data_IF_905565297907
#
_entry.id   IF_905565297907
#
_cell.length_a   1.000
_cell.length_b   1.000
_cell.length_c   1.000
_cell.angle_alpha   90.00
_cell.angle_beta   90.00
_cell.angle_gamma   90.00
#
_symmetry.space_group_name_H-M   'P 1'
#
loop_
_entity.id
_entity.type
_entity.pdbx_description
1 polymer ?
#
# COMPACT_ATOMS: atom_id res chain seq x y z
N UNK A 1 20.49 14.77 10.18
CA UNK A 1 20.64 15.95 9.01
C UNK A 1 19.38 16.99 8.85
N UNK A 2 20.00 17.72 8.26
CA UNK A 2 19.04 19.17 8.11
C UNK A 2 18.46 19.00 6.72
N UNK A 3 16.63 19.36 7.22
CA UNK A 3 15.59 18.83 5.67
C UNK A 3 14.42 20.25 6.38
N UNK A 4 13.91 20.38 5.34
CA UNK A 4 12.50 21.04 4.89
C UNK A 4 11.67 20.28 4.79
N UNK A 5 10.29 20.35 5.26
CA UNK A 5 9.45 19.42 5.54
C UNK A 5 8.05 20.76 5.62
N UNK A 6 7.45 20.53 5.00
CA UNK A 6 6.16 21.79 4.86
C UNK A 6 6.47 23.00 5.51
N UNK A 7 7.58 23.54 5.33
CA UNK A 7 8.42 24.71 5.87
C UNK A 7 9.32 24.81 7.20
N UNK A 8 8.80 23.45 7.75
CA UNK A 8 9.56 23.12 8.82
C UNK A 8 10.51 22.51 9.13
N UNK A 9 11.74 22.95 9.84
CA UNK A 9 13.32 22.20 10.08
C UNK A 9 13.13 21.35 10.50
N UNK A 10 13.04 20.08 10.50
CA UNK A 10 13.04 18.76 11.06
C UNK A 10 14.93 18.33 11.03
N UNK A 11 15.18 17.62 12.01
CA UNK A 11 16.34 16.88 12.29
C UNK A 11 16.29 14.98 12.14
N UNK A 12 16.92 14.93 11.34
CA UNK A 12 16.44 13.10 10.67
C UNK A 12 17.67 12.43 11.14
N UNK A 13 17.89 11.20 11.35
CA UNK A 13 19.06 10.00 11.12
C UNK A 13 19.03 9.99 9.86
N UNK A 14 20.35 9.36 9.67
CA UNK A 14 20.86 9.20 8.12
C UNK A 14 20.72 7.66 7.83
N UNK A 15 20.30 7.88 6.89
CA UNK A 15 20.08 6.46 6.01
C UNK A 15 18.24 6.19 6.12
N UNK A 16 17.78 6.85 6.71
CA UNK A 16 15.71 7.50 6.53
C UNK A 16 15.44 7.34 5.18
N UNK A 17 14.39 6.86 5.02
CA UNK A 17 13.60 7.32 3.69
C UNK A 17 12.98 8.71 4.12
N UNK A 18 12.48 9.47 3.28
CA UNK A 18 11.86 10.19 2.91
C UNK A 18 10.42 9.79 3.78
N UNK A 19 9.71 9.02 3.96
CA UNK A 19 8.59 8.43 4.28
C UNK A 19 8.84 8.32 6.34
N UNK A 20 9.99 7.58 6.19
CA UNK A 20 10.24 7.77 7.57
C UNK A 20 10.53 9.45 8.30
N UNK A 21 11.41 9.99 7.58
CA UNK A 21 11.61 11.26 7.89
C UNK A 21 10.47 12.23 7.83
N UNK A 22 9.52 12.12 7.09
CA UNK A 22 8.31 12.70 7.12
C UNK A 22 7.39 12.25 8.46
N UNK A 23 7.68 11.03 9.07
CA UNK A 23 6.60 10.18 10.26
C UNK A 23 7.25 11.03 11.60
N UNK A 24 8.62 11.12 11.36
CA UNK A 24 9.88 11.59 12.67
C UNK A 24 9.07 13.45 12.77
N UNK A 25 8.75 13.35 11.74
CA UNK A 25 8.05 15.34 12.00
C UNK A 25 7.02 15.56 12.37
N UNK A 26 6.06 14.44 12.55
CA UNK A 26 4.44 14.37 13.02
C UNK A 26 3.93 14.24 11.92
N UNK A 27 4.74 14.18 10.45
CA UNK A 27 3.48 14.21 9.14
C UNK A 27 3.17 12.80 8.36
N UNK A 28 2.24 12.36 8.74
CA UNK A 28 1.61 11.76 7.80
C UNK A 28 1.35 11.54 6.34
N UNK A 29 1.96 9.72 6.18
CA UNK A 29 1.98 9.82 4.33
C UNK A 29 1.59 8.54 4.26
N UNK A 30 0.27 9.51 3.30
CA UNK A 30 -0.57 7.08 3.26
C UNK A 30 -0.06 6.21 2.33
N UNK A 31 0.18 4.99 2.61
CA UNK A 31 0.86 3.91 2.54
C UNK A 31 -0.01 2.80 2.05
N UNK A 32 0.05 1.72 1.18
CA UNK A 32 -0.82 0.68 1.25
C UNK A 32 0.45 -0.25 0.96
N UNK A 33 1.55 -0.54 0.52
CA UNK A 33 2.58 -1.45 0.26
C UNK A 33 3.87 -1.08 1.35
N UNK A 34 4.01 -0.09 1.59
CA UNK A 34 5.10 0.11 2.89
C UNK A 34 4.51 -0.24 4.21
N UNK A 35 5.36 -1.40 4.37
CA UNK A 35 5.44 -1.60 6.15
C UNK A 35 7.13 -1.77 6.70
N UNK A 36 7.38 -1.26 7.85
CA UNK A 36 8.49 -0.81 8.30
C UNK A 36 9.04 -2.14 8.83
N UNK A 37 8.62 -3.12 9.40
CA UNK A 37 9.04 -4.80 9.10
C UNK A 37 9.45 -5.59 7.67
N UNK A 38 8.84 -5.01 6.38
CA UNK A 38 9.18 -5.50 5.52
C UNK A 38 9.95 -4.52 4.36
N UNK A 39 10.45 -5.83 3.26
CA UNK A 39 11.40 -4.96 1.67
C UNK A 39 10.09 -3.96 1.75
N UNK A 40 11.21 -2.96 1.09
CA UNK A 40 10.23 -1.60 0.40
C UNK A 40 10.02 -2.05 -0.79
N UNK A 41 8.99 -2.13 -1.51
CA UNK A 41 8.53 -2.13 -2.77
C UNK A 41 7.98 -1.32 -3.62
N UNK A 42 7.59 -0.10 -3.30
CA UNK A 42 7.10 0.82 -4.50
C UNK A 42 6.26 0.66 -5.46
N UNK A 43 5.20 -0.10 -5.17
CA UNK A 43 4.03 -0.40 -6.70
C UNK A 43 2.42 -0.11 -6.73
N UNK A 44 2.21 0.52 -4.86
CA UNK A 44 1.26 1.22 -4.70
C UNK A 44 1.23 2.42 -5.48
N UNK A 45 2.56 3.59 -5.43
CA UNK A 45 2.42 4.35 -5.07
C UNK A 45 1.55 5.50 -4.60
N UNK A 46 0.56 5.40 -3.28
CA UNK A 46 -0.02 6.00 -2.70
C UNK A 46 0.62 7.61 -1.39
N UNK A 47 2.20 6.67 -1.51
CA UNK A 47 3.14 7.71 -0.68
C UNK A 47 3.59 8.59 -1.31
N UNK A 48 3.29 9.61 -2.61
CA UNK A 48 3.88 10.45 -3.84
C UNK A 48 4.04 11.85 -2.75
N UNK A 49 4.98 11.84 -2.49
CA UNK A 49 5.53 13.78 -1.61
C UNK A 49 6.37 14.17 -3.09
N UNK A 50 5.65 15.70 -3.01
CA UNK A 50 6.51 16.95 -3.63
C UNK A 50 7.73 17.28 -3.01
N UNK A 51 8.87 17.23 -4.13
CA UNK A 51 10.06 17.16 -3.67
C UNK A 51 11.01 18.78 -4.42
N UNK A 52 11.28 19.60 -4.08
CA UNK A 52 11.29 21.29 -4.06
C UNK A 52 11.89 21.17 -5.44
N UNK A 53 12.91 20.16 -6.15
CA UNK A 53 13.87 20.38 -7.35
C UNK A 53 13.28 18.84 -8.08
N UNK A 54 12.50 18.58 -7.86
CA UNK A 54 11.70 17.03 -8.74
C UNK A 54 10.83 18.11 -9.91
N UNK A 55 10.61 17.44 -11.22
CA UNK A 55 9.53 17.30 -11.75
C UNK A 55 8.44 16.82 -11.81
N UNK A 56 8.09 15.88 -10.86
CA UNK A 56 7.17 14.81 -10.32
C UNK A 56 7.26 14.60 -9.27
N UNK A 57 6.43 14.30 -8.65
CA UNK A 57 6.05 13.56 -7.55
C UNK A 57 6.96 12.41 -6.89
N UNK A 58 7.53 11.97 -6.44
CA UNK A 58 8.49 10.90 -6.01
C UNK A 58 8.04 9.75 -4.39
N UNK A 59 8.06 8.36 -4.70
CA UNK A 59 7.95 7.66 -3.67
C UNK A 59 8.38 7.95 -2.91
N UNK A 60 7.90 8.41 -1.47
CA UNK A 60 8.43 8.90 -0.26
C UNK A 60 9.03 7.71 0.54
N UNK A 61 8.69 6.04 -0.03
CA UNK A 61 8.37 5.24 0.97
C UNK A 61 10.28 4.21 0.24
N UNK A 62 10.66 5.13 -0.69
CA UNK A 62 11.94 3.91 -1.21
C UNK A 62 13.07 5.47 -1.64
N UNK A 63 12.49 6.47 -1.53
CA UNK A 63 13.22 7.45 -1.63
C UNK A 63 14.50 8.13 -0.44
N UNK A 64 15.63 7.88 -0.93
CA UNK A 64 16.70 7.97 0.39
C UNK A 64 16.67 9.64 0.53
N UNK A 65 17.09 10.13 1.48
CA UNK A 65 16.97 11.03 2.08
C UNK A 65 18.44 12.05 1.72
N UNK A 66 17.88 12.76 1.27
CA UNK A 66 19.04 13.75 1.00
C UNK A 66 19.39 15.26 1.93
N UNK A 67 20.66 15.76 2.23
CA UNK A 67 20.24 16.85 2.84
C UNK A 67 19.68 18.55 2.14
N UNK A 68 19.48 19.09 2.84
CA UNK A 68 18.77 20.34 2.39
C UNK A 68 17.69 20.20 1.45
N UNK A 69 16.76 18.66 1.17
CA UNK A 69 15.49 18.65 0.60
C UNK A 69 14.87 19.40 1.53
N UNK A 70 13.72 19.84 0.52
CA UNK A 70 12.30 20.58 0.56
C UNK A 70 11.66 19.32 -0.17
N UNK A 71 10.68 18.96 1.17
CA UNK A 71 9.69 18.02 1.14
C UNK A 71 8.05 18.34 0.85
N UNK A 72 7.17 18.46 0.29
CA UNK A 72 5.78 19.28 0.48
C UNK A 72 4.76 17.83 0.57
N UNK A 73 4.46 17.72 1.60
CA UNK A 73 3.40 16.57 1.37
C UNK A 73 1.60 16.69 1.33
N UNK A 74 1.47 18.05 1.28
CA UNK A 74 0.20 18.19 1.42
C UNK A 74 -0.23 19.49 -0.21
N UNK A 75 0.67 19.63 -1.15
CA UNK A 75 0.38 20.12 -2.35
C UNK A 75 -0.55 20.27 -2.88
N UNK A 76 -0.84 21.24 -3.84
CA UNK A 76 -1.86 20.73 -5.11
C UNK A 76 -1.54 19.82 -5.98
N UNK A 77 0.06 19.47 -5.97
CA UNK A 77 0.18 18.63 -7.29
C UNK A 77 0.29 17.00 -6.40
N UNK A 78 0.57 16.92 -5.42
CA UNK A 78 0.74 15.97 -4.35
C UNK A 78 -0.94 15.13 -3.78
N UNK A 79 -1.93 15.83 -3.14
CA UNK A 79 -3.41 16.26 -3.59
C UNK A 79 -3.76 15.22 -4.31
N UNK A 80 -3.90 15.74 -5.37
CA UNK A 80 -4.03 14.96 -7.14
C UNK A 80 -3.70 14.08 -7.40
N UNK A 81 -2.24 14.32 -7.60
CA UNK A 81 -1.80 12.55 -7.04
C UNK A 81 -2.29 11.28 -6.95
N UNK A 82 -2.16 11.67 -5.04
CA UNK A 82 -3.28 10.55 -4.74
C UNK A 82 -3.97 10.60 -4.78
N UNK A 83 -5.63 11.10 -4.60
CA UNK A 83 -6.35 11.39 -5.36
C UNK A 83 -7.09 10.25 -6.98
N UNK A 84 -5.89 10.37 -7.44
CA UNK A 84 -5.44 10.00 -9.01
C UNK A 84 -4.94 8.40 -8.76
N UNK A 85 -4.20 8.03 -7.91
CA UNK A 85 -3.73 6.68 -7.37
C UNK A 85 -5.03 5.88 -6.49
N UNK A 86 -5.63 6.94 -5.59
CA UNK A 86 -6.72 6.12 -4.87
C UNK A 86 -7.83 5.63 -6.04
N UNK A 87 -8.25 6.44 -7.08
CA UNK A 87 -9.46 6.35 -7.82
C UNK A 87 -8.54 4.86 -8.59
N UNK A 88 -7.57 4.70 -9.12
CA UNK A 88 -7.08 3.66 -9.50
C UNK A 88 -6.98 2.32 -8.77
N UNK A 89 -7.00 2.46 -7.42
CA UNK A 89 -7.18 1.48 -6.76
C UNK A 89 -8.60 1.01 -6.69
N UNK A 90 -9.43 1.98 -6.25
CA UNK A 90 -11.24 1.49 -6.16
C UNK A 90 -11.42 1.25 -7.77
N UNK A 91 -10.78 1.46 -8.61
CA UNK A 91 -11.62 0.91 -9.97
C UNK A 91 -11.90 0.07 -9.88
N UNK A 92 -11.08 -1.33 -9.75
CA UNK A 92 -11.55 -2.65 -9.34
C UNK A 92 -11.88 -3.06 -8.56
N UNK A 93 -12.21 -2.33 -7.10
CA UNK A 93 -12.18 -2.94 -5.94
C UNK A 93 -13.77 -3.12 -5.62
N UNK A 94 -14.54 -4.46 -5.45
CA UNK A 94 -15.71 -4.54 -5.20
C UNK A 94 -16.34 -3.94 -4.07
N UNK A 95 -17.39 -3.02 -4.33
CA UNK A 95 -18.73 -2.58 -3.19
C UNK A 95 -19.20 -3.65 -1.95
N UNK A 96 -18.16 -4.36 -1.10
CA UNK A 96 -17.97 -5.23 -0.43
C UNK A 96 -17.97 -4.72 0.99
N UNK A 97 -17.76 -3.56 1.68
CA UNK A 97 -17.55 -3.11 2.62
C UNK A 97 -18.68 -3.66 3.64
N UNK A 98 -19.71 -3.23 3.58
CA UNK A 98 -21.04 -3.87 4.44
C UNK A 98 -20.81 -5.54 4.41
N UNK A 99 -20.12 -6.35 3.77
CA UNK A 99 -19.83 -7.41 4.46
C UNK A 99 -18.54 -7.99 4.50
N UNK A 100 -17.34 -6.80 4.99
CA UNK A 100 -16.07 -6.97 4.62
C UNK A 100 -16.25 -7.42 6.27
N UNK A 101 -14.73 -8.11 6.85
CA UNK A 101 -14.94 -8.25 8.17
C UNK A 101 -13.92 -7.62 8.57
N UNK A 102 -12.93 -6.28 7.80
CA UNK A 102 -12.39 -5.40 8.30
C UNK A 102 -12.83 -4.02 7.67
N UNK A 103 -14.43 -4.31 7.76
CA UNK A 103 -15.22 -2.58 7.60
C UNK A 103 -15.26 -1.74 8.63
N UNK A 104 -14.75 -0.62 8.41
CA UNK A 104 -14.42 0.14 10.05
C UNK A 104 -13.05 0.06 10.12
N UNK A 105 -12.22 -0.95 10.08
CA UNK A 105 -10.79 -0.80 10.25
C UNK A 105 -9.72 -0.66 8.94
N UNK A 106 -10.62 -0.40 8.17
CA UNK A 106 -9.59 -0.92 6.53
C UNK A 106 -8.76 0.42 6.24
N UNK A 107 -7.53 0.32 6.17
CA UNK A 107 -6.29 1.28 5.50
C UNK A 107 -6.90 2.03 4.36
N UNK A 108 -7.77 1.07 3.55
CA UNK A 108 -8.16 1.94 1.91
C UNK A 108 -9.09 2.48 2.40
N UNK A 109 -10.56 2.10 3.45
CA UNK A 109 -11.63 2.71 3.54
C UNK A 109 -11.24 4.24 4.24
N UNK A 110 -9.97 4.28 4.91
CA UNK A 110 -9.54 5.27 6.10
C UNK A 110 -8.89 6.19 5.13
N UNK A 111 -8.32 5.67 4.39
CA UNK A 111 -7.12 6.25 3.15
C UNK A 111 -7.81 7.34 1.93
N UNK A 112 -9.30 6.53 2.11
CA UNK A 112 -10.41 6.90 0.73
C UNK A 112 -10.94 7.84 0.73
N UNK A 113 -11.10 8.00 2.62
CA UNK A 113 -11.96 9.64 3.28
C UNK A 113 -10.78 10.33 3.33
N UNK A 114 -9.96 10.12 3.78
CA UNK A 114 -8.79 10.87 3.75
C UNK A 114 -8.19 11.75 2.88
N UNK A 115 -7.86 10.81 1.87
CA UNK A 115 -6.73 11.28 0.63
C UNK A 115 -7.77 11.11 -0.73
N UNK A 116 -8.34 10.58 -0.64
CA UNK A 116 -9.76 9.72 -1.84
C UNK A 116 -10.29 11.09 -2.02
N UNK A 117 -10.87 11.25 -3.19
CA UNK A 117 -12.17 11.83 -4.06
C UNK A 117 -13.51 11.16 -3.44
N UNK A 118 -14.28 12.46 -3.17
CA UNK A 118 -15.27 12.07 -2.60
C UNK A 118 -16.45 11.39 -3.91
N UNK A 119 -16.23 11.08 -5.12
CA UNK A 119 -16.99 10.48 -6.23
C UNK A 119 -15.28 9.36 -7.27
N UNK A 120 -16.38 7.81 -7.48
CA UNK A 120 -15.69 7.84 -8.47
C UNK A 120 -16.14 7.80 -9.89
N UNK A 121 -15.16 7.45 -11.04
CA UNK A 121 -15.73 8.37 -12.71
C UNK A 121 -15.78 6.77 -13.41
N UNK A 122 -15.57 5.97 -12.95
CA UNK A 122 -15.96 4.36 -13.36
C UNK A 122 -17.31 3.42 -13.42
N UNK A 123 -17.64 3.50 -14.44
CA UNK A 123 -19.33 3.05 -14.71
C UNK A 123 -19.19 1.37 -15.57
N UNK A 124 -17.62 0.92 -15.86
CA UNK A 124 -17.66 -0.19 -16.31
C UNK A 124 -17.95 -1.51 -15.71
N UNK A 125 -17.74 -2.47 -16.03
CA UNK A 125 -17.69 -3.73 -15.32
C UNK A 125 -16.16 -3.84 -14.52
N UNK A 126 -16.51 -4.18 -13.26
CA UNK A 126 -15.37 -4.23 -12.49
C UNK A 126 -14.50 -5.62 -12.74
N UNK A 127 -13.14 -5.67 -12.63
CA UNK A 127 -12.41 -6.92 -12.71
C UNK A 127 -12.53 -7.93 -11.38
N UNK A 128 -12.52 -8.95 -11.42
CA UNK A 128 -13.21 -10.07 -10.37
C UNK A 128 -12.17 -10.95 -10.40
N UNK A 129 -11.38 -10.82 -9.38
CA UNK A 129 -10.39 -12.60 -9.37
C UNK A 129 -11.35 -13.60 -8.53
N UNK A 130 -10.91 -15.03 -9.09
CA UNK A 130 -11.06 -15.55 -8.41
C UNK A 130 -10.84 -16.12 -6.85
N UNK A 131 -11.45 -16.23 -5.38
CA UNK A 131 -10.79 -16.89 -4.30
C UNK A 131 -9.89 -18.04 -4.15
N UNK A 132 -8.74 -17.93 -3.41
CA UNK A 132 -7.91 -19.00 -3.64
C UNK A 132 -7.82 -20.14 -2.11
N UNK A 133 -7.81 -20.86 -2.22
CA UNK A 133 -7.96 -21.41 -0.77
C UNK A 133 -6.65 -22.03 -0.12
N UNK A 134 -6.12 -20.92 0.94
CA UNK A 134 -5.34 -20.46 1.70
C UNK A 134 -4.88 -21.50 3.09
N UNK A 135 -5.88 -22.19 3.06
CA UNK A 135 -5.73 -23.32 4.46
C UNK A 135 -7.04 -23.03 5.12
N UNK A 136 -6.93 -23.85 6.36
CA UNK A 136 -8.32 -23.31 7.33
C UNK A 136 -8.30 -22.04 8.21
N UNK A 137 -7.26 -21.30 7.86
CA UNK A 137 -7.03 -20.20 9.21
C UNK A 137 -7.41 -19.58 8.30
N UNK A 138 -6.84 -18.93 7.16
CA UNK A 138 -6.64 -17.59 6.53
C UNK A 138 -8.14 -18.12 5.39
N UNK A 139 -9.03 -17.07 5.63
CA UNK A 139 -10.34 -17.00 4.38
C UNK A 139 -10.02 -16.15 3.62
N UNK A 140 -9.86 -16.47 2.34
CA UNK A 140 -9.74 -15.47 0.98
C UNK A 140 -10.81 -14.77 0.06
N UNK A 141 -11.11 -13.92 0.06
CA UNK A 141 -11.94 -12.77 -0.71
C UNK A 141 -10.92 -12.00 -1.74
N UNK A 142 -10.33 -12.94 -2.87
CA UNK A 142 -9.31 -12.20 -3.61
C UNK A 142 -9.77 -10.80 -4.32
N UNK A 143 -11.06 -10.93 -4.50
CA UNK A 143 -11.26 -9.56 -5.60
C UNK A 143 -11.73 -8.27 -4.62
N UNK A 144 -11.30 -8.45 -3.25
CA UNK A 144 -10.72 -7.10 -2.58
C UNK A 144 -9.58 -6.84 -2.49
N UNK A 145 -8.28 -7.83 -3.11
CA UNK A 145 -6.84 -7.51 -3.35
C UNK A 145 -6.71 -6.49 -3.99
N UNK A 146 -6.08 -5.34 -3.24
CA UNK A 146 -4.78 -4.26 -3.99
C UNK A 146 -3.66 -4.27 -5.08
N UNK A 147 -3.23 -5.95 -4.79
CA UNK A 147 -1.83 -6.23 -5.33
C UNK A 147 -0.77 -5.29 -4.74
N UNK A 148 -0.85 -5.28 -3.05
CA UNK A 148 0.03 -4.69 -2.51
C UNK A 148 1.22 -5.06 -2.47
N UNK A 149 1.17 -6.56 -2.59
CA UNK A 149 2.50 -7.30 -2.64
C UNK A 149 3.01 -7.66 -0.62
N UNK A 150 2.31 -6.89 0.13
CA UNK A 150 2.79 -7.22 1.45
C UNK A 150 3.16 -8.83 2.02
N UNK A 151 1.68 -9.58 2.08
CA UNK A 151 1.72 -10.77 2.07
C UNK A 151 2.54 -11.71 1.49
N UNK A 152 2.59 -11.54 -0.06
CA UNK A 152 4.16 -12.19 -0.48
C UNK A 152 4.88 -11.95 -0.35
N UNK A 153 5.90 -10.35 0.32
CA UNK A 153 6.91 -10.43 1.14
C UNK A 153 7.20 -10.80 2.60
N UNK A 154 6.17 -10.95 3.31
CA UNK A 154 5.74 -11.64 4.35
C UNK A 154 6.08 -13.29 4.59
N UNK A 155 5.57 -13.84 3.34
CA UNK A 155 5.73 -15.19 3.26
C UNK A 155 7.29 -15.17 3.50
N UNK A 156 7.38 -14.62 2.13
CA UNK A 156 8.96 -14.91 1.85
C UNK A 156 9.94 -15.01 2.87
N UNK A 157 9.88 -13.49 3.82
CA UNK A 157 10.56 -12.93 4.56
C UNK A 157 10.64 -13.81 5.99
N UNK A 158 9.40 -13.47 6.13
CA UNK A 158 8.86 -13.98 7.58
C UNK A 158 8.85 -15.69 7.56
N UNK A 159 7.88 -15.97 6.72
CA UNK A 159 7.25 -17.32 6.37
C UNK A 159 8.10 -18.22 6.42
N UNK A 160 9.43 -18.02 5.45
CA UNK A 160 10.52 -18.48 5.02
C UNK A 160 9.87 -19.60 3.67
N UNK A 161 8.60 -19.19 3.11
CA UNK A 161 8.03 -19.83 2.09
C UNK A 161 7.83 -18.91 0.90
N UNK A 162 8.82 -19.09 -0.13
CA UNK A 162 8.08 -18.61 -0.94
C UNK A 162 6.92 -19.30 -2.32
N UNK A 163 5.93 -19.51 -1.19
CA UNK A 163 5.05 -20.35 -1.99
C UNK A 163 4.08 -19.45 -1.94
N UNK A 164 3.43 -18.24 -2.05
CA UNK A 164 3.05 -16.96 -2.25
C UNK A 164 3.53 -16.45 -3.21
N UNK A 165 2.91 -15.75 -4.43
CA UNK A 165 3.22 -14.69 -5.71
C UNK A 165 2.18 -14.01 -6.00
N UNK A 166 2.73 -13.46 -6.79
CA UNK A 166 2.34 -12.58 -7.95
C UNK A 166 2.24 -13.59 -9.64
N UNK A 167 0.92 -13.75 -10.08
CA UNK A 167 0.55 -14.58 -11.29
C UNK A 167 -0.03 -13.73 -12.24
N UNK A 168 -0.12 -13.76 -13.43
CA UNK A 168 -0.29 -12.81 -14.71
C UNK A 168 0.34 -11.63 -14.43
N UNK A 169 -0.62 -10.83 -15.36
CA UNK A 169 0.54 -9.67 -15.27
C UNK A 169 -0.95 -8.19 -15.93
N UNK A 170 -0.22 -6.99 -15.52
CA UNK A 170 -1.26 -6.07 -15.56
C UNK A 170 -2.45 -6.12 -14.99
N UNK A 171 -3.47 -5.46 -15.49
CA UNK A 171 -4.92 -5.63 -14.79
C UNK A 171 -5.39 -6.97 -13.80
N UNK A 172 -4.64 -7.93 -14.86
CA UNK A 172 -5.22 -9.47 -14.28
C UNK A 172 -4.11 -9.98 -13.25
N UNK A 173 -2.85 -9.07 -13.02
CA UNK A 173 -2.61 -9.70 -11.87
C UNK A 173 -3.18 -10.36 -10.33
N UNK A 174 -2.77 -11.44 -9.89
CA UNK A 174 -3.25 -11.99 -9.57
C UNK A 174 -2.19 -12.83 -8.28
N UNK A 175 -2.87 -12.41 -6.72
CA UNK A 175 -1.81 -12.94 -5.42
C UNK A 175 -2.43 -14.18 -5.34
N UNK A 176 -1.43 -15.01 -4.87
CA UNK A 176 -2.00 -16.70 -4.71
C UNK A 176 -0.79 -17.70 -4.93
N UNK A 177 -1.02 -18.73 -4.51
CA UNK A 177 -0.36 -20.02 -4.94
C UNK A 177 -0.36 -20.44 -6.08
N UNK A 178 0.75 -20.79 -6.94
CA UNK A 178 0.71 -21.13 -8.32
C UNK A 178 0.03 -22.72 -8.44
N UNK A 179 0.09 -23.28 -7.54
CA UNK A 179 -0.32 -24.95 -6.99
C UNK A 179 -1.00 -24.34 -6.02
N UNK A 180 -2.36 -25.10 -6.12
CA UNK A 180 -3.22 -25.18 -4.82
C UNK A 180 -2.47 -26.04 -3.97
N UNK A 181 -2.50 -25.19 -2.38
CA UNK A 181 -1.62 -25.83 -1.37
C UNK A 181 -1.79 -24.57 -0.39
N UNK A 182 -1.66 -25.42 0.73
CA UNK A 182 -2.81 -24.45 2.01
C UNK A 182 -0.84 -23.76 2.45
N UNK A 183 -1.38 -22.81 3.16
CA UNK A 183 -0.01 -21.78 3.34
C UNK A 183 0.25 -22.97 5.04
N UNK A 184 1.26 -23.98 5.32
CA UNK A 184 1.15 -24.56 5.95
C UNK A 184 2.91 -23.72 6.84
N UNK A 185 3.04 -22.97 7.46
CA UNK A 185 3.58 -22.12 8.22
C UNK A 185 2.83 -21.83 9.56
N UNK A 186 3.73 -22.21 11.35
CA UNK A 186 3.65 -21.16 11.73
C UNK A 186 3.61 -19.51 12.39
N UNK A 187 3.45 -19.16 11.50
CA UNK A 187 3.22 -17.64 11.22
C UNK A 187 2.46 -17.53 10.29
N UNK A 188 1.60 -18.35 9.78
CA UNK A 188 0.87 -18.38 8.31
C UNK A 188 -0.32 -17.33 8.60
N UNK A 189 -1.24 -16.77 9.96
CA UNK A 189 -2.29 -15.88 10.14
C UNK A 189 -1.63 -14.54 10.43
N UNK A 190 -0.22 -14.00 10.22
CA UNK A 190 0.15 -12.60 10.34
C UNK A 190 0.04 -12.03 8.61
N UNK A 191 -0.39 -12.56 7.64
CA UNK A 191 -1.12 -12.20 6.45
C UNK A 191 -2.39 -11.13 6.68
N UNK A 192 -3.05 -11.60 7.57
CA UNK A 192 -4.23 -11.43 7.78
C UNK A 192 -3.93 -9.90 8.60
N UNK A 193 -3.13 -9.77 9.51
CA UNK A 193 -2.67 -8.60 10.49
C UNK A 193 -2.10 -7.81 8.96
N UNK A 194 -1.47 -7.94 8.42
CA UNK A 194 0.03 -7.13 7.66
C UNK A 194 -1.36 -6.80 6.43
N UNK A 195 -2.33 -7.12 6.34
CA UNK A 195 -3.15 -6.70 4.82
C UNK A 195 -4.04 -5.15 4.77
N UNK A 196 -3.51 -4.41 4.09
CA UNK A 196 -4.08 -3.12 4.05
C UNK A 196 -5.93 -3.05 3.80
N UNK A 197 -6.05 -4.57 3.35
CA UNK A 197 -7.78 -5.02 3.23
C UNK A 197 -8.03 -6.15 3.04
N UNK A 198 -9.27 -5.89 3.62
CA UNK A 198 -10.32 -6.89 3.68
C UNK A 198 -10.16 -8.46 2.94
N UNK A 199 -9.27 -8.44 2.16
CA UNK A 199 -9.38 -10.02 1.47
C UNK A 199 -9.26 -10.79 2.26
N UNK A 200 -8.30 -11.22 3.39
CA UNK A 200 -7.97 -11.88 4.67
C UNK A 200 -8.88 -12.49 6.01
#
# INVERSE_FOLDING_TARGET
MKITINNLVVWVKGGSTVLQACEAAGEEVPRFCYHEKLLIAGNCRMCLVEVGNSPKPQVSCALPFIPNMSIFTESALVRKAREGVMEFILVNHPLDCPICDQGGECDLQEQSFHFGSDRGRFFFLKNSSVDTFWGALVKTVMKRCIVCTRCVRYSDLVGGTGIVGTTNRGVNSEIGMFVETSLKTEVSGGVIDLCPVGWS
#
